data_IF_975315616212
#
_entry.id   IF_975315616212
#
_cell.length_a   1.000
_cell.length_b   1.000
_cell.length_c   1.000
_cell.angle_alpha   90.00
_cell.angle_beta   90.00
_cell.angle_gamma   90.00
#
_symmetry.space_group_name_H-M   'P 1'
#
loop_
_entity.id
_entity.type
_entity.pdbx_description
1 polymer ?
#
# COMPACT_ATOMS: atom_id res chain seq x y z
N UNK A 1 18.57 -7.84 14.39
CA UNK A 1 18.66 -7.08 13.83
C UNK A 1 17.15 -7.53 12.49
N UNK A 2 16.36 -6.82 12.20
CA UNK A 2 15.80 -6.72 10.78
C UNK A 2 15.88 -6.92 9.86
N UNK A 3 15.86 -7.52 8.88
CA UNK A 3 16.56 -8.01 7.84
C UNK A 3 15.35 -6.95 6.78
N UNK A 4 15.89 -6.05 5.88
CA UNK A 4 14.86 -5.40 5.22
C UNK A 4 14.84 -6.13 3.48
N UNK A 5 13.85 -5.79 2.56
CA UNK A 5 13.89 -6.23 1.25
C UNK A 5 13.42 -5.25 0.15
N UNK A 6 14.31 -4.72 -0.74
CA UNK A 6 13.86 -3.72 -1.47
C UNK A 6 12.75 -4.11 -2.71
N UNK A 7 12.19 -3.32 -3.02
CA UNK A 7 10.91 -3.96 -4.34
C UNK A 7 11.53 -2.41 -4.85
N UNK A 8 12.13 -2.48 -5.87
CA UNK A 8 12.31 -1.88 -7.03
C UNK A 8 11.78 -1.25 -8.12
N UNK A 9 10.47 -1.88 -8.17
CA UNK A 9 9.25 -1.54 -9.35
C UNK A 9 8.50 -0.56 -7.92
N UNK A 10 8.24 -0.13 -6.78
CA UNK A 10 7.92 0.44 -6.09
C UNK A 10 8.57 1.27 -5.81
N UNK A 11 10.16 0.93 -5.52
CA UNK A 11 11.05 2.53 -5.15
C UNK A 11 11.19 2.42 -3.63
N UNK A 12 10.80 1.71 -2.97
CA UNK A 12 11.04 1.40 -1.78
C UNK A 12 11.73 0.34 -1.06
N UNK A 13 11.76 -0.15 0.06
CA UNK A 13 12.32 -1.36 0.79
C UNK A 13 11.57 -1.21 1.89
N UNK A 14 11.27 -2.47 2.38
CA UNK A 14 10.55 -2.85 3.35
C UNK A 14 10.91 -3.68 4.71
N UNK A 15 10.89 -3.89 5.66
CA UNK A 15 10.87 -4.85 7.00
C UNK A 15 9.59 -6.24 6.76
N UNK A 16 10.16 -7.43 6.29
CA UNK A 16 8.96 -8.60 6.45
C UNK A 16 8.83 -9.00 7.72
N UNK A 17 6.86 -9.45 7.33
CA UNK A 17 6.74 -9.73 8.45
C UNK A 17 5.15 -10.43 8.39
N UNK A 18 4.14 -10.64 8.32
CA UNK A 18 2.97 -11.55 8.22
C UNK A 18 2.81 -10.85 6.53
N UNK A 19 1.71 -11.62 6.03
CA UNK A 19 1.21 -11.84 4.99
C UNK A 19 0.11 -10.53 4.74
N UNK A 20 -0.14 -10.11 5.96
CA UNK A 20 -0.72 -8.74 5.64
C UNK A 20 -0.40 -7.16 5.92
N UNK A 21 1.20 -7.46 5.93
CA UNK A 21 1.82 -6.16 6.39
C UNK A 21 3.15 -6.14 6.75
N UNK A 22 3.89 -5.42 6.58
CA UNK A 22 5.61 -5.11 6.70
C UNK A 22 5.30 -4.50 8.26
N UNK A 23 6.85 -5.06 9.15
CA UNK A 23 7.25 -3.84 10.05
C UNK A 23 7.68 -2.96 9.61
N UNK A 24 7.70 -2.09 8.62
CA UNK A 24 8.22 -1.12 8.14
C UNK A 24 8.91 -0.90 6.85
N UNK A 25 8.31 0.33 6.45
CA UNK A 25 9.06 1.13 4.71
C UNK A 25 9.70 2.04 4.79
N UNK A 26 10.86 2.09 4.16
CA UNK A 26 11.65 3.19 3.65
C UNK A 26 11.74 3.34 2.23
N UNK A 27 11.58 4.58 1.82
CA UNK A 27 12.06 5.09 0.26
C UNK A 27 13.18 4.75 -0.47
N UNK A 28 13.47 4.16 -1.26
CA UNK A 28 15.04 4.27 -1.71
C UNK A 28 15.55 5.29 -2.35
N UNK A 29 16.83 5.36 -2.42
CA UNK A 29 17.77 6.54 -2.93
C UNK A 29 17.46 7.28 -3.81
N UNK A 30 17.15 8.99 -3.60
CA UNK A 30 16.58 10.01 -4.21
C UNK A 30 14.96 10.21 -4.71
N UNK A 31 14.38 9.15 -3.59
CA UNK A 31 13.16 8.99 -3.40
C UNK A 31 11.98 9.46 -2.14
N UNK A 32 11.12 9.72 -1.90
CA UNK A 32 10.55 10.21 -0.47
C UNK A 32 9.33 9.95 -0.76
N UNK A 33 8.68 9.49 0.62
CA UNK A 33 7.63 8.71 0.98
C UNK A 33 6.52 10.01 1.20
N UNK A 34 5.71 9.95 0.41
CA UNK A 34 4.55 11.34 0.67
C UNK A 34 3.30 10.86 0.78
N UNK A 35 2.32 11.54 1.95
CA UNK A 35 1.31 10.92 2.56
C UNK A 35 0.35 12.05 1.87
N UNK A 36 -0.34 11.06 1.14
CA UNK A 36 -1.93 11.66 0.53
C UNK A 36 -3.03 10.96 1.04
N UNK A 37 -3.98 12.05 1.70
CA UNK A 37 -5.12 11.85 2.14
C UNK A 37 -6.24 12.53 1.12
N UNK A 38 -7.31 11.51 0.82
CA UNK A 38 -8.49 11.73 0.39
C UNK A 38 -9.49 12.81 1.29
N UNK A 39 -9.69 14.16 0.70
CA UNK A 39 -10.99 14.95 1.36
C UNK A 39 -12.08 14.56 2.28
N UNK A 40 -12.37 13.38 1.66
CA UNK A 40 -13.85 12.88 1.84
C UNK A 40 -13.37 11.01 1.76
N UNK A 41 -14.30 10.74 2.97
CA UNK A 41 -14.51 9.07 2.60
C UNK A 41 -15.17 8.44 1.27
N UNK A 42 -14.30 7.50 0.86
CA UNK A 42 -14.92 7.15 -0.80
C UNK A 42 -14.79 5.49 -0.28
N UNK A 43 -15.81 4.68 -1.15
CA UNK A 43 -15.93 3.50 -1.52
C UNK A 43 -14.37 3.08 -1.36
N UNK A 44 -14.03 1.84 -0.83
CA UNK A 44 -13.10 1.00 -0.98
C UNK A 44 -12.01 1.03 -2.83
N UNK A 45 -12.89 0.48 -3.78
CA UNK A 45 -12.62 0.61 -4.94
C UNK A 45 -12.01 1.37 -5.48
N UNK A 46 -12.84 2.32 -5.53
CA UNK A 46 -13.22 3.74 -6.14
C UNK A 46 -12.23 4.03 -5.66
N UNK A 47 -11.65 3.88 -4.20
CA UNK A 47 -10.30 5.11 -3.86
C UNK A 47 -8.73 4.26 -4.50
N UNK A 48 -8.79 2.62 -4.90
CA UNK A 48 -7.44 2.19 -4.93
C UNK A 48 -7.93 2.86 -6.96
N UNK A 49 -9.10 3.11 -7.51
CA UNK A 49 -8.42 3.37 -9.11
C UNK A 49 -8.06 5.29 -8.57
N UNK A 50 -8.85 6.10 -7.50
CA UNK A 50 -7.71 7.09 -7.54
C UNK A 50 -6.64 7.41 -7.22
N UNK A 51 -6.32 6.51 -6.48
CA UNK A 51 -4.76 6.08 -6.15
C UNK A 51 -4.16 5.56 -7.39
N UNK A 52 -4.42 5.08 -7.99
CA UNK A 52 -4.00 4.56 -9.68
C UNK A 52 -3.65 5.63 -10.22
N UNK A 53 -4.78 6.61 -10.63
CA UNK A 53 -4.56 7.79 -11.21
C UNK A 53 -4.04 9.01 -10.42
N UNK A 54 -3.44 8.91 -9.29
CA UNK A 54 -2.79 10.02 -8.87
C UNK A 54 -1.84 9.51 -8.67
N UNK A 55 -0.89 8.23 -8.74
CA UNK A 55 0.36 7.63 -9.02
C UNK A 55 0.65 7.97 -10.69
N UNK A 56 -0.13 7.38 -11.93
CA UNK A 56 0.03 7.54 -12.97
C UNK A 56 0.12 8.96 -13.52
N UNK A 57 -0.66 9.88 -12.79
CA UNK A 57 -0.18 11.58 -13.32
C UNK A 57 1.08 11.97 -12.47
N UNK A 58 1.96 11.47 -11.55
CA UNK A 58 3.01 11.34 -11.50
C UNK A 58 3.94 10.82 -12.40
N UNK A 59 3.40 9.68 -13.05
CA UNK A 59 4.57 9.26 -14.00
C UNK A 59 4.99 7.87 -12.75
N UNK A 60 4.46 7.53 -12.49
CA UNK A 60 4.79 6.16 -11.41
C UNK A 60 3.76 5.13 -11.30
N UNK A 61 4.33 3.81 -11.36
CA UNK A 61 3.54 3.00 -11.02
C UNK A 61 2.65 2.52 -10.34
N UNK A 62 1.71 1.92 -10.34
CA UNK A 62 0.75 1.42 -8.47
C UNK A 62 1.40 0.63 -8.08
N UNK A 63 2.76 -0.23 -8.40
CA UNK A 63 3.54 -0.23 -7.25
C UNK A 63 4.03 0.47 -5.96
N UNK A 64 4.41 1.85 -6.82
CA UNK A 64 4.60 2.83 -5.89
C UNK A 64 4.25 2.74 -4.70
N UNK A 65 2.66 1.89 -4.05
CA UNK A 65 1.66 2.74 -3.52
C UNK A 65 2.44 1.78 -2.33
N UNK A 66 2.92 2.30 -0.85
CA UNK A 66 3.67 1.39 -0.16
C UNK A 66 3.45 1.08 1.25
N UNK A 67 2.05 1.77 1.55
CA UNK A 67 1.09 1.59 2.58
C UNK A 67 -0.12 2.69 2.00
N UNK A 68 -1.21 2.18 3.06
CA UNK A 68 -2.50 2.81 2.61
C UNK A 68 -3.09 2.63 3.98
N UNK A 69 -3.59 3.95 4.70
CA UNK A 69 -4.67 3.65 5.85
C UNK A 69 -5.94 4.43 5.90
N UNK A 70 -6.85 2.85 6.22
CA UNK A 70 -7.95 2.46 5.36
C UNK A 70 -9.30 2.77 7.18
N UNK A 71 -10.76 2.99 6.88
CA UNK A 71 -11.74 3.03 7.81
C UNK A 71 -12.05 1.87 7.67
N UNK A 72 -12.25 1.30 8.08
CA UNK A 72 -12.84 -0.25 8.51
C UNK A 72 -14.38 0.41 9.49
N UNK A 73 -15.79 -0.17 9.09
CA UNK A 73 -16.95 -0.38 9.64
C UNK A 73 -16.69 -0.87 10.83
N UNK A 74 -16.40 -2.15 11.22
CA UNK A 74 -16.04 -2.95 11.89
C UNK A 74 -14.37 -3.15 12.38
N UNK A 75 -14.03 -3.49 13.90
CA UNK A 75 -12.86 -4.33 14.06
C UNK A 75 -12.87 -5.89 13.23
N UNK A 76 -11.72 -5.90 12.22
CA UNK A 76 -11.49 -7.32 11.80
C UNK A 76 -10.93 -8.27 12.58
N UNK A 77 -11.77 -9.31 12.65
CA UNK A 77 -10.72 -10.74 12.66
C UNK A 77 -9.41 -11.31 12.15
N UNK A 78 -8.94 -11.76 12.45
CA UNK A 78 -7.44 -12.59 11.65
C UNK A 78 -7.89 -12.34 10.31
N UNK A 79 -8.60 -13.67 10.25
CA UNK A 79 -9.62 -14.46 9.12
C UNK A 79 -9.66 -13.15 8.14
N UNK A 80 -10.78 -12.54 8.71
CA UNK A 80 -11.31 -11.28 7.71
C UNK A 80 -10.14 -10.18 7.10
N UNK A 81 -8.97 -10.13 7.89
CA UNK A 81 -8.00 -8.99 7.95
C UNK A 81 -7.32 -9.80 6.67
N UNK A 82 -6.92 -11.26 6.69
CA UNK A 82 -5.99 -12.21 5.89
C UNK A 82 -6.82 -11.95 4.46
N UNK A 83 -8.07 -11.95 4.50
CA UNK A 83 -9.20 -12.17 3.15
C UNK A 83 -9.09 -10.87 2.73
N UNK A 84 -9.05 -9.55 3.17
CA UNK A 84 -9.28 -8.31 2.80
C UNK A 84 -8.12 -8.15 2.12
N UNK A 85 -6.70 -8.62 2.70
CA UNK A 85 -5.49 -8.14 1.92
C UNK A 85 -5.24 -8.99 1.12
N UNK A 86 -5.71 -9.89 0.78
CA UNK A 86 -5.51 -10.81 -0.45
C UNK A 86 -5.90 -10.21 -1.49
N UNK A 87 -7.30 -9.19 -0.80
CA UNK A 87 -7.86 -8.46 -2.03
C UNK A 87 -7.29 -7.19 -2.34
N UNK A 88 -6.55 -6.37 -1.37
CA UNK A 88 -6.03 -5.57 -1.41
C UNK A 88 -4.39 -5.46 -2.44
N UNK A 89 -3.69 -7.06 -2.09
CA UNK A 89 -2.87 -7.31 -2.76
C UNK A 89 -3.09 -7.47 -4.78
N UNK A 90 -4.16 -8.31 -4.55
CA UNK A 90 -4.71 -8.22 -6.36
C UNK A 90 -4.64 -7.07 -6.64
N UNK A 91 -5.23 -5.91 -6.28
CA UNK A 91 -4.96 -4.43 -7.16
C UNK A 91 -3.88 -3.95 -7.48
N UNK A 92 -3.09 -4.30 -6.57
CA UNK A 92 -1.39 -3.78 -7.12
C UNK A 92 -0.50 -4.85 -7.87
N UNK A 93 -1.36 -6.47 -8.88
CA UNK A 93 -0.83 -6.74 -9.32
C UNK A 93 -1.38 -6.74 -10.99
N UNK A 94 0.01 -6.53 -11.85
CA UNK A 94 -0.02 -6.45 -13.46
C UNK A 94 -1.08 -7.67 -13.81
#
# INVERSE_FOLDING_TARGET
>A
MYTTRSFSLGGYRFIPAVSQYSGGVNAEQGLRIERVRLSSVVPLASGFELIARYLDALGRPRQALCACELRSPAPFNEQGFRDFNAIYIATLRV
#
